data_IF_374532397104
#
_entry.id   IF_374532397104
#
_cell.length_a   1.000
_cell.length_b   1.000
_cell.length_c   1.000
_cell.angle_alpha   90.00
_cell.angle_beta   90.00
_cell.angle_gamma   90.00
#
_symmetry.space_group_name_H-M   'P 1'
#
loop_
_entity.id
_entity.type
_entity.pdbx_description
1 polymer ?
#
# COMPACT_ATOMS: atom_id res chain seq x y z
N UNK A 1 63.08 30.61 10.89
CA UNK A 1 62.22 29.96 10.21
C UNK A 1 61.38 28.78 12.04
N UNK A 2 59.83 28.36 11.41
CA UNK A 2 58.71 29.29 12.24
C UNK A 2 58.49 28.64 13.54
N UNK A 3 57.69 29.57 14.59
CA UNK A 3 56.67 30.42 14.60
C UNK A 3 55.52 30.30 15.64
N UNK A 4 55.69 31.62 16.47
CA UNK A 4 54.45 32.08 17.05
C UNK A 4 53.84 31.63 18.19
N UNK A 5 53.95 31.86 19.00
CA UNK A 5 53.15 32.23 20.28
C UNK A 5 51.85 32.88 20.37
N UNK A 6 51.12 33.46 20.78
CA UNK A 6 50.15 33.86 20.70
C UNK A 6 48.40 33.74 21.09
N UNK A 7 48.13 34.35 21.76
CA UNK A 7 46.89 34.90 22.29
C UNK A 7 45.36 34.32 22.21
N UNK A 8 44.87 34.73 23.60
CA UNK A 8 43.63 33.77 23.68
C UNK A 8 42.58 35.10 22.79
N UNK A 9 41.76 34.26 22.39
CA UNK A 9 40.29 35.22 21.83
C UNK A 9 39.66 36.00 22.98
N UNK A 10 39.23 37.11 22.47
CA UNK A 10 38.37 37.96 23.35
C UNK A 10 36.83 37.43 23.53
N UNK A 11 36.17 38.02 24.40
CA UNK A 11 34.71 37.98 24.69
C UNK A 11 33.75 38.67 23.62
N UNK A 12 33.32 38.15 22.80
CA UNK A 12 31.92 38.79 22.38
C UNK A 12 31.82 39.26 20.80
N UNK A 13 30.71 38.46 20.37
CA UNK A 13 29.53 38.97 19.06
C UNK A 13 30.26 39.14 18.18
N UNK A 14 29.54 38.00 16.84
CA UNK A 14 29.38 38.53 15.90
C UNK A 14 28.39 37.18 15.17
N UNK A 15 27.84 37.37 14.10
CA UNK A 15 26.39 37.15 14.35
C UNK A 15 26.10 36.06 12.76
N UNK A 16 25.10 35.59 13.17
CA UNK A 16 24.03 34.97 12.34
C UNK A 16 24.61 34.14 11.08
N UNK A 17 24.97 33.00 10.88
CA UNK A 17 25.45 31.99 10.26
C UNK A 17 23.97 30.95 10.12
N UNK A 18 23.19 30.65 9.48
CA UNK A 18 22.55 30.12 9.41
C UNK A 18 22.32 28.39 9.50
N UNK A 19 22.34 27.38 10.21
CA UNK A 19 22.53 26.26 10.28
C UNK A 19 21.57 25.79 9.34
N UNK A 20 22.10 24.86 8.44
CA UNK A 20 22.08 23.89 7.00
C UNK A 20 20.47 23.33 7.77
N UNK A 21 19.53 23.11 6.64
CA UNK A 21 18.49 22.20 7.35
C UNK A 21 18.22 20.80 7.71
N UNK A 22 19.41 20.22 7.77
CA UNK A 22 19.53 18.74 8.19
C UNK A 22 20.40 18.44 9.47
N UNK A 23 20.66 19.23 10.55
CA UNK A 23 20.89 19.18 11.86
C UNK A 23 19.75 18.39 12.73
N UNK A 24 20.31 16.99 13.38
CA UNK A 24 19.55 16.50 14.62
C UNK A 24 19.43 17.59 15.81
N UNK A 25 18.00 18.08 15.83
CA UNK A 25 17.84 18.61 16.86
C UNK A 25 17.76 17.96 18.28
N UNK A 26 18.94 18.17 19.13
CA UNK A 26 18.82 17.70 20.17
C UNK A 26 17.35 17.19 21.24
N UNK A 27 17.24 16.64 21.52
CA UNK A 27 15.70 15.64 22.00
C UNK A 27 15.59 16.61 23.78
N UNK A 28 14.68 16.52 23.82
CA UNK A 28 13.99 17.42 24.90
C UNK A 28 14.24 16.31 26.19
N UNK A 29 15.12 16.57 27.59
CA UNK A 29 14.98 15.29 28.19
C UNK A 29 13.37 15.05 29.53
N UNK A 30 13.53 14.17 28.95
CA UNK A 30 11.91 13.33 29.62
C UNK A 30 12.67 14.40 31.11
N UNK A 31 11.98 14.53 32.34
CA UNK A 31 12.26 14.70 33.62
C UNK A 31 11.09 14.00 34.31
N UNK A 32 11.64 12.65 34.60
CA UNK A 32 10.07 11.95 35.85
C UNK A 32 10.06 12.95 36.87
N UNK A 33 9.21 12.98 36.90
CA UNK A 33 8.49 13.90 38.38
C UNK A 33 8.70 12.71 39.54
N UNK A 34 9.17 13.28 40.64
CA UNK A 34 9.26 12.22 41.61
C UNK A 34 8.26 11.77 42.30
N UNK A 35 8.83 10.09 43.04
CA UNK A 35 7.22 9.55 43.08
C UNK A 35 6.66 10.57 44.61
N UNK A 36 5.75 10.01 44.37
CA UNK A 36 4.33 11.35 45.73
C UNK A 36 4.69 9.99 46.98
N UNK A 37 4.97 10.52 47.52
CA UNK A 37 5.42 10.24 49.23
C UNK A 37 3.89 9.06 49.73
N UNK A 38 4.16 7.91 50.05
CA UNK A 38 3.24 6.67 50.27
C UNK A 38 2.77 7.31 51.66
N UNK A 39 1.94 7.08 52.13
CA UNK A 39 0.77 7.57 53.64
C UNK A 39 1.94 7.33 54.80
N UNK A 40 1.92 8.38 55.37
CA UNK A 40 2.09 8.75 56.66
C UNK A 40 1.95 7.16 57.95
N UNK A 41 2.60 6.87 58.13
CA UNK A 41 2.78 5.46 59.27
C UNK A 41 2.42 6.04 60.69
N UNK A 42 1.25 6.08 60.98
CA UNK A 42 0.52 6.62 62.01
C UNK A 42 0.94 5.14 63.37
N UNK A 43 2.01 6.29 63.79
CA UNK A 43 2.57 5.73 65.12
C UNK A 43 1.75 5.83 66.34
N UNK A 44 1.54 4.21 66.29
CA UNK A 44 0.66 4.31 67.49
C UNK A 44 1.19 4.06 68.71
N UNK A 45 1.86 4.94 69.63
CA UNK A 45 2.99 5.41 70.91
C UNK A 45 1.87 4.07 71.78
N UNK A 46 2.14 2.82 71.73
CA UNK A 46 2.01 2.23 73.29
C UNK A 46 3.39 2.25 73.88
N UNK A 47 3.24 3.04 75.04
CA UNK A 47 4.44 2.71 76.06
C UNK A 47 4.45 1.54 76.67
N UNK A 48 4.82 0.12 76.20
CA UNK A 48 4.97 -1.17 76.60
C UNK A 48 6.21 -1.30 77.74
N UNK A 49 5.82 -1.45 78.98
CA UNK A 49 6.71 -1.43 80.54
C UNK A 49 7.86 -2.49 80.00
N UNK A 50 8.47 -2.10 80.85
CA UNK A 50 9.61 -3.36 80.76
C UNK A 50 9.87 -5.14 81.33
N UNK A 51 8.74 -4.75 81.64
CA UNK A 51 8.19 -6.62 81.78
C UNK A 51 7.56 -7.64 81.21
N UNK A 52 8.03 -7.19 79.75
CA UNK A 52 7.42 -8.05 78.48
C UNK A 52 8.27 -7.97 77.22
N UNK A 53 9.65 -7.44 77.39
CA UNK A 53 10.56 -7.67 76.46
C UNK A 53 11.00 -9.23 76.64
N UNK A 54 11.22 -9.57 78.17
CA UNK A 54 11.78 -10.92 78.03
C UNK A 54 11.19 -12.25 77.31
N UNK A 55 9.89 -12.19 77.33
CA UNK A 55 8.75 -13.42 77.19
C UNK A 55 8.64 -13.26 75.69
N UNK A 56 9.03 -12.05 74.92
CA UNK A 56 8.87 -12.03 73.48
C UNK A 56 10.30 -12.27 73.03
N UNK A 57 11.13 -12.32 73.31
CA UNK A 57 12.17 -12.69 72.94
C UNK A 57 12.42 -14.09 72.85
N UNK A 58 11.69 -15.03 73.89
CA UNK A 58 11.69 -16.23 73.40
C UNK A 58 10.51 -16.95 72.60
N UNK A 59 9.59 -15.66 72.74
CA UNK A 59 8.44 -16.72 71.75
C UNK A 59 8.87 -16.20 70.50
N UNK A 60 9.44 -15.19 69.76
CA UNK A 60 9.11 -14.04 68.41
C UNK A 60 10.49 -15.04 68.05
N UNK A 61 11.85 -15.93 68.99
CA UNK A 61 12.67 -16.88 67.84
C UNK A 61 12.32 -18.02 67.72
N UNK A 62 10.90 -18.85 67.95
CA UNK A 62 10.10 -20.46 67.73
C UNK A 62 9.22 -19.44 66.46
N UNK A 63 8.62 -18.72 66.61
CA UNK A 63 7.86 -17.99 65.19
C UNK A 63 8.56 -17.26 64.10
N UNK A 64 9.41 -16.81 64.19
CA UNK A 64 10.14 -16.05 63.13
C UNK A 64 11.00 -17.52 62.71
N UNK A 65 11.25 -18.43 63.27
CA UNK A 65 11.83 -19.72 62.66
C UNK A 65 10.72 -20.46 61.90
N UNK A 66 9.56 -20.53 62.26
CA UNK A 66 8.43 -20.76 61.43
C UNK A 66 8.02 -20.31 60.32
N UNK A 67 7.99 -18.73 60.75
CA UNK A 67 7.45 -18.01 59.72
C UNK A 67 8.93 -17.73 58.27
N UNK A 68 9.79 -17.60 58.68
CA UNK A 68 10.94 -18.08 57.59
C UNK A 68 10.94 -19.47 57.00
N UNK A 69 10.80 -20.60 57.56
CA UNK A 69 10.13 -21.57 56.53
C UNK A 69 9.41 -21.83 56.19
N UNK A 70 7.98 -21.01 56.50
CA UNK A 70 6.58 -21.00 55.62
C UNK A 70 6.94 -19.81 54.10
N UNK A 71 7.67 -18.77 54.64
CA UNK A 71 7.99 -17.64 53.58
C UNK A 71 9.05 -18.49 52.29
N UNK A 72 9.64 -18.92 53.03
CA UNK A 72 10.86 -19.74 51.91
C UNK A 72 10.23 -20.56 51.19
N UNK A 73 9.39 -21.46 51.61
CA UNK A 73 8.16 -22.68 51.05
C UNK A 73 7.60 -21.98 50.06
N UNK A 74 6.57 -20.95 50.93
CA UNK A 74 5.88 -20.38 50.18
C UNK A 74 6.32 -19.77 48.78
N UNK A 75 7.24 -19.06 48.73
CA UNK A 75 8.32 -18.07 47.87
C UNK A 75 8.51 -19.23 46.57
N UNK A 76 8.67 -20.40 46.87
CA UNK A 76 9.34 -21.46 46.06
C UNK A 76 8.18 -22.02 45.21
N UNK A 77 7.80 -22.38 45.83
CA UNK A 77 6.07 -23.09 45.69
C UNK A 77 5.27 -22.19 45.02
N UNK A 78 5.33 -20.81 45.16
CA UNK A 78 4.11 -19.68 44.80
C UNK A 78 4.83 -19.34 43.50
N UNK A 79 5.89 -19.19 43.26
CA UNK A 79 6.68 -18.74 41.45
C UNK A 79 6.52 -20.01 40.80
N UNK A 80 6.87 -21.00 41.18
CA UNK A 80 6.85 -22.54 40.19
C UNK A 80 5.26 -22.39 39.76
N UNK A 81 4.03 -22.76 40.95
CA UNK A 81 2.82 -22.63 40.26
C UNK A 81 2.03 -21.83 39.69
N UNK A 82 2.67 -20.29 40.21
CA UNK A 82 2.29 -18.87 39.60
C UNK A 82 2.96 -19.58 38.19
N UNK A 83 4.10 -19.32 37.62
CA UNK A 83 4.61 -19.76 36.34
C UNK A 83 4.48 -20.97 35.48
N UNK A 84 3.50 -21.67 36.43
CA UNK A 84 3.15 -23.19 35.80
C UNK A 84 1.83 -22.87 35.24
N UNK A 85 1.00 -22.00 36.03
CA UNK A 85 -0.48 -21.84 35.85
C UNK A 85 0.04 -20.75 34.43
N UNK A 86 0.70 -19.99 34.68
CA UNK A 86 0.64 -18.74 33.92
C UNK A 86 1.35 -19.36 32.18
N UNK A 87 2.01 -20.39 32.15
CA UNK A 87 2.42 -20.87 31.04
C UNK A 87 1.35 -21.79 30.58
N UNK A 88 0.29 -22.76 31.41
CA UNK A 88 -0.49 -23.17 31.03
C UNK A 88 -1.70 -22.44 30.22
N UNK A 89 -1.98 -21.02 30.99
CA UNK A 89 -2.80 -20.37 30.41
C UNK A 89 -3.05 -19.33 29.24
N UNK A 90 -1.30 -19.17 29.41
CA UNK A 90 -0.86 -18.62 28.22
C UNK A 90 -1.17 -19.90 26.86
N UNK A 91 -0.48 -21.15 27.01
CA UNK A 91 -0.83 -22.08 26.00
C UNK A 91 -1.93 -22.20 25.47
N UNK A 92 -3.36 -22.45 26.30
CA UNK A 92 -4.54 -22.01 26.06
C UNK A 92 -4.96 -21.01 24.90
N UNK A 93 -4.52 -19.66 25.98
CA UNK A 93 -4.93 -18.47 24.74
C UNK A 93 -3.77 -19.21 23.12
N UNK A 94 -2.67 -19.57 23.13
CA UNK A 94 -2.00 -19.75 21.87
C UNK A 94 -2.90 -20.60 21.11
N UNK A 95 -3.44 -21.78 21.64
CA UNK A 95 -4.27 -22.69 21.24
C UNK A 95 -5.64 -21.89 20.68
N UNK A 96 -6.11 -21.21 21.10
CA UNK A 96 -7.27 -20.24 21.01
C UNK A 96 -7.09 -19.70 19.88
N UNK A 97 -5.77 -18.80 20.13
CA UNK A 97 -5.49 -17.64 18.94
C UNK A 97 -5.30 -18.15 17.70
N UNK A 98 -4.49 -19.80 17.54
CA UNK A 98 -4.15 -20.17 16.53
C UNK A 98 -5.70 -20.51 15.71
N UNK A 99 -7.00 -21.21 16.32
CA UNK A 99 -7.40 -21.41 15.86
C UNK A 99 -8.37 -20.57 15.16
N UNK A 100 -8.59 -19.25 16.15
CA UNK A 100 -8.88 -17.69 15.50
C UNK A 100 -8.32 -17.65 14.09
N UNK A 101 -6.85 -17.66 14.02
CA UNK A 101 -6.26 -16.90 13.07
C UNK A 101 -6.14 -17.95 12.09
N UNK A 102 -6.76 -19.02 12.33
CA UNK A 102 -6.77 -19.89 11.01
C UNK A 102 -7.91 -19.88 10.35
N UNK A 103 -9.53 -19.44 10.83
CA UNK A 103 -10.49 -19.08 10.01
C UNK A 103 -10.86 -17.80 9.57
N UNK A 104 -9.23 -16.38 9.98
CA UNK A 104 -9.33 -15.47 9.38
C UNK A 104 -8.13 -15.38 8.46
N UNK A 105 -7.25 -16.59 8.43
CA UNK A 105 -6.83 -16.63 6.77
C UNK A 105 -7.74 -17.85 5.43
N UNK A 106 -8.40 -18.67 6.07
CA UNK A 106 -9.61 -19.30 5.09
C UNK A 106 -10.65 -18.31 4.85
N UNK A 107 -10.60 -17.24 5.69
CA UNK A 107 -11.87 -16.07 4.73
C UNK A 107 -11.09 -15.57 4.13
N UNK A 108 -9.96 -15.20 3.97
CA UNK A 108 -8.83 -14.40 3.17
C UNK A 108 -9.05 -15.12 2.18
N UNK A 109 -8.63 -16.42 2.36
CA UNK A 109 -8.56 -17.22 1.25
C UNK A 109 -9.35 -17.28 0.33
N UNK A 110 -10.31 -17.20 0.75
CA UNK A 110 -11.82 -17.80 0.03
C UNK A 110 -11.86 -16.16 -0.69
N UNK A 111 -11.48 -15.04 -0.20
CA UNK A 111 -12.15 -13.79 -0.60
C UNK A 111 -10.84 -13.65 -1.92
N UNK A 112 -9.45 -14.31 -1.70
CA UNK A 112 -8.49 -13.84 -2.64
C UNK A 112 -8.72 -14.66 -4.23
N UNK A 113 -9.56 -16.41 -3.97
CA UNK A 113 -9.77 -16.99 -5.00
C UNK A 113 -11.10 -16.45 -5.67
N UNK A 114 -12.31 -15.56 -4.55
CA UNK A 114 -13.34 -14.55 -5.72
C UNK A 114 -12.71 -13.38 -6.30
N UNK A 115 -11.16 -12.55 -5.95
CA UNK A 115 -10.87 -11.56 -6.77
C UNK A 115 -10.18 -12.55 -8.11
N UNK A 116 -9.34 -13.77 -7.63
CA UNK A 116 -8.85 -14.47 -8.91
C UNK A 116 -10.08 -14.61 -10.06
N UNK A 117 -10.87 -15.37 -9.79
CA UNK A 117 -11.77 -15.25 -10.67
C UNK A 117 -12.45 -14.70 -11.33
N UNK A 118 -12.90 -13.44 -10.69
CA UNK A 118 -13.06 -12.02 -11.49
C UNK A 118 -11.64 -11.44 -11.97
N UNK A 119 -10.94 -11.52 -12.06
CA UNK A 119 -9.45 -11.58 -12.42
C UNK A 119 -9.68 -11.69 -13.62
N UNK A 120 -10.21 -13.29 -13.78
CA UNK A 120 -9.96 -14.08 -15.45
C UNK A 120 -11.10 -13.97 -15.85
N UNK A 121 -12.44 -13.63 -15.29
CA UNK A 121 -13.48 -13.27 -16.77
C UNK A 121 -13.19 -11.50 -16.82
N UNK A 122 -12.73 -10.89 -16.28
CA UNK A 122 -12.58 -9.40 -16.48
C UNK A 122 -11.42 -9.41 -17.89
N UNK A 123 -10.44 -10.02 -17.76
CA UNK A 123 -9.03 -10.04 -18.71
C UNK A 123 -9.87 -10.87 -19.85
N UNK A 124 -10.73 -11.83 -19.91
CA UNK A 124 -11.50 -12.62 -20.94
C UNK A 124 -12.37 -11.90 -21.69
N UNK A 125 -13.25 -10.81 -20.70
CA UNK A 125 -13.76 -10.01 -21.60
C UNK A 125 -13.07 -8.33 -22.10
N UNK A 126 -12.01 -8.20 -21.77
CA UNK A 126 -10.87 -7.30 -22.68
C UNK A 126 -10.44 -7.78 -23.49
N UNK A 127 -10.45 -8.91 -23.66
CA UNK A 127 -9.92 -10.15 -25.35
C UNK A 127 -11.01 -9.71 -25.91
N UNK A 128 -12.55 -10.14 -25.64
CA UNK A 128 -13.63 -9.84 -26.56
C UNK A 128 -13.88 -8.34 -26.74
N UNK A 129 -13.12 -7.62 -26.48
CA UNK A 129 -13.67 -5.94 -26.67
C UNK A 129 -14.48 -5.54 -26.29
N UNK A 130 -14.95 -6.28 -24.44
CA UNK A 130 -16.04 -5.51 -23.62
C UNK A 130 -15.06 -4.97 -22.93
N UNK A 131 -15.64 -3.56 -22.35
CA UNK A 131 -14.82 -3.28 -21.01
C UNK A 131 -15.67 -3.77 -19.59
N UNK A 132 -14.87 -4.60 -18.43
CA UNK A 132 -15.63 -4.84 -17.51
C UNK A 132 -15.81 -3.77 -16.30
N UNK A 133 -16.88 -3.29 -17.10
CA UNK A 133 -17.66 -2.05 -15.98
C UNK A 133 -17.82 -2.33 -14.98
N UNK A 134 -18.62 -3.83 -14.72
CA UNK A 134 -19.36 -4.38 -13.01
C UNK A 134 -17.74 -4.49 -12.73
N UNK A 135 -16.34 -5.28 -13.21
CA UNK A 135 -15.72 -5.51 -12.31
C UNK A 135 -15.05 -4.37 -11.73
N UNK A 136 -15.23 -3.38 -12.11
CA UNK A 136 -14.19 -2.09 -12.02
C UNK A 136 -15.13 -1.67 -10.44
N UNK A 137 -16.54 -1.82 -10.14
CA UNK A 137 -17.14 -1.89 -9.26
C UNK A 137 -17.04 -2.77 -7.86
N UNK A 138 -16.98 -3.92 -8.63
CA UNK A 138 -16.69 -5.08 -7.62
C UNK A 138 -15.26 -5.45 -7.02
N UNK A 139 -14.41 -4.88 -7.71
CA UNK A 139 -13.07 -4.54 -7.03
C UNK A 139 -12.98 -3.36 -6.01
N UNK A 140 -13.98 -2.33 -5.93
CA UNK A 140 -14.34 -1.38 -4.91
C UNK A 140 -15.02 -2.48 -3.49
N UNK A 141 -15.52 -3.89 -3.96
CA UNK A 141 -15.79 -3.85 -2.71
C UNK A 141 -15.29 -5.10 -2.02
N UNK A 142 -14.64 -5.96 -2.97
CA UNK A 142 -13.88 -6.73 -2.64
C UNK A 142 -12.22 -6.19 -1.66
N UNK A 143 -12.44 -6.81 -0.59
CA UNK A 143 -11.29 -6.61 0.48
C UNK A 143 -10.93 -7.45 1.13
N UNK A 144 -9.85 -8.07 1.26
CA UNK A 144 -9.31 -9.68 1.68
C UNK A 144 -9.46 -9.04 3.35
N UNK A 145 -10.19 -9.45 4.06
CA UNK A 145 -10.34 -9.19 5.60
C UNK A 145 -8.84 -9.56 6.43
N UNK A 146 -8.13 -9.60 6.08
CA UNK A 146 -6.16 -10.01 6.66
C UNK A 146 -5.52 -8.59 6.96
N UNK A 147 -5.24 -8.04 8.33
CA UNK A 147 -4.39 -7.22 8.63
C UNK A 147 -3.82 -7.33 9.86
N UNK A 148 -3.03 -6.83 10.52
CA UNK A 148 -2.22 -6.73 11.63
C UNK A 148 -3.38 -6.68 13.15
N UNK A 149 -4.70 -6.40 12.50
CA UNK A 149 -5.65 -5.88 13.75
C UNK A 149 -6.11 -7.63 14.49
N UNK A 150 -6.15 -8.23 13.19
CA UNK A 150 -6.51 -9.87 13.18
C UNK A 150 -5.50 -10.61 14.41
N UNK A 151 -4.41 -9.86 14.39
CA UNK A 151 -3.35 -10.46 15.48
C UNK A 151 -3.30 -10.25 16.54
N UNK A 152 -4.26 -9.21 16.66
CA UNK A 152 -4.26 -8.50 18.46
C UNK A 152 -5.12 -9.11 19.37
N UNK A 153 -4.65 -9.99 20.76
CA UNK A 153 -4.95 -10.39 21.91
C UNK A 153 -5.25 -12.28 21.27
N UNK A 154 -4.59 -12.63 20.12
CA UNK A 154 -4.43 -14.19 19.66
C UNK A 154 -3.07 -14.65 20.26
N UNK A 155 -2.47 -13.78 21.47
CA UNK A 155 -0.97 -14.54 21.63
C UNK A 155 0.15 -15.29 20.45
N UNK A 156 0.13 -14.15 19.74
CA UNK A 156 0.88 -14.93 18.26
C UNK A 156 2.71 -14.51 18.53
N UNK A 157 2.72 -14.44 19.95
CA UNK A 157 4.48 -14.29 20.19
C UNK A 157 4.85 -15.87 21.01
N UNK A 158 3.95 -16.76 21.42
CA UNK A 158 3.70 -17.89 21.67
C UNK A 158 3.55 -18.75 20.65
N UNK A 159 3.59 -18.59 19.13
CA UNK A 159 3.30 -19.38 18.14
C UNK A 159 5.10 -19.81 17.58
N UNK A 160 5.38 -21.13 17.25
CA UNK A 160 6.32 -21.70 16.33
C UNK A 160 7.20 -20.62 15.99
N UNK A 161 8.64 -20.15 16.18
CA UNK A 161 8.52 -18.81 15.41
C UNK A 161 8.84 -18.95 13.57
N UNK A 162 8.23 -19.85 13.44
CA UNK A 162 8.20 -20.25 11.54
C UNK A 162 6.98 -20.05 11.64
N UNK A 163 6.11 -20.53 11.92
CA UNK A 163 4.74 -20.39 11.96
C UNK A 163 4.71 -18.52 12.00
N UNK A 164 4.79 -18.01 13.43
CA UNK A 164 5.11 -16.66 13.21
C UNK A 164 5.51 -15.67 12.17
N UNK A 165 6.55 -15.74 12.00
CA UNK A 165 7.34 -15.35 10.19
C UNK A 165 6.28 -15.56 8.99
N UNK A 166 5.83 -16.60 9.17
CA UNK A 166 4.74 -16.85 7.88
C UNK A 166 3.60 -16.07 7.62
N UNK A 167 3.24 -16.05 9.19
CA UNK A 167 2.00 -15.66 9.65
C UNK A 167 2.43 -13.57 9.57
N UNK A 168 3.31 -12.83 9.83
CA UNK A 168 3.35 -11.94 9.44
C UNK A 168 3.91 -11.15 7.86
N UNK A 169 4.23 -12.42 7.41
CA UNK A 169 4.82 -12.09 6.07
C UNK A 169 3.82 -12.03 5.42
N UNK A 170 2.41 -12.71 5.94
CA UNK A 170 0.78 -12.40 5.18
C UNK A 170 0.56 -12.21 5.38
N UNK A 171 0.02 -11.68 6.31
CA UNK A 171 -0.49 -10.09 6.70
C UNK A 171 0.10 -9.17 5.74
N UNK A 172 1.49 -8.59 5.41
CA UNK A 172 2.26 -7.22 4.72
C UNK A 172 1.91 -7.85 2.80
N UNK A 173 1.68 -9.05 2.77
CA UNK A 173 1.30 -9.77 1.21
C UNK A 173 -0.09 -9.56 1.43
N UNK A 174 -0.89 -9.45 2.40
CA UNK A 174 -2.71 -9.43 2.05
C UNK A 174 -2.86 -7.54 1.93
N UNK A 175 -1.80 -7.00 2.99
CA UNK A 175 -2.07 -5.34 2.31
C UNK A 175 -1.54 -5.30 1.03
N UNK A 176 -0.61 -5.73 0.52
CA UNK A 176 0.45 -5.02 -0.29
C UNK A 176 -0.93 -5.57 -1.54
N UNK A 177 -1.23 -6.55 -1.88
CA UNK A 177 -2.81 -7.22 -2.35
C UNK A 177 -4.04 -6.11 -2.52
N UNK A 178 -4.25 -5.74 -1.64
CA UNK A 178 -5.51 -5.02 -0.98
C UNK A 178 -5.06 -3.34 -1.82
N UNK A 179 -3.90 -3.16 -1.93
CA UNK A 179 -2.99 -1.97 -2.59
C UNK A 179 -2.87 -1.82 -4.07
N UNK A 180 -2.12 -3.01 -4.18
CA UNK A 180 -2.08 -3.15 -5.57
C UNK A 180 -3.67 -3.72 -6.29
N UNK A 181 -4.79 -3.83 -6.06
CA UNK A 181 -6.13 -4.08 -6.34
C UNK A 181 -6.74 -2.56 -6.38
N UNK A 182 -6.45 -1.78 -5.47
CA UNK A 182 -6.90 -0.61 -5.77
C UNK A 182 -6.31 -0.30 -6.45
N UNK A 183 -5.11 0.03 -7.08
CA UNK A 183 -4.41 0.69 -8.17
C UNK A 183 -4.84 0.33 -9.80
N UNK A 184 -5.29 -1.05 -9.53
CA UNK A 184 -5.81 -1.92 -10.70
C UNK A 184 -7.30 -0.92 -10.62
N UNK A 185 -8.16 -1.01 -9.88
CA UNK A 185 -9.35 -0.34 -9.92
C UNK A 185 -9.15 1.20 -10.50
N UNK A 186 -8.18 1.87 -10.22
CA UNK A 186 -8.47 3.71 -10.44
C UNK A 186 -7.21 3.18 -12.10
N UNK A 187 -6.59 2.36 -12.14
CA UNK A 187 -6.20 2.31 -14.13
C UNK A 187 -7.50 2.00 -14.93
N UNK A 188 -8.14 1.01 -14.15
CA UNK A 188 -9.15 0.58 -14.98
C UNK A 188 -10.39 1.97 -14.93
N UNK A 189 -10.43 2.34 -14.04
CA UNK A 189 -12.05 3.64 -14.31
C UNK A 189 -11.39 4.68 -15.17
N UNK A 190 -9.24 5.28 -14.95
CA UNK A 190 -8.96 5.96 -15.43
C UNK A 190 -9.28 5.32 -17.44
N UNK A 191 -9.15 4.24 -17.61
CA UNK A 191 -8.68 3.69 -18.73
C UNK A 191 -10.70 3.71 -19.74
N UNK A 192 -11.78 3.36 -18.84
CA UNK A 192 -12.51 3.06 -19.37
C UNK A 192 -12.82 3.91 -20.69
N UNK A 193 -13.16 5.43 -20.48
CA UNK A 193 -13.71 5.98 -21.79
C UNK A 193 -12.81 6.03 -22.61
N UNK A 194 -11.61 6.00 -22.42
CA UNK A 194 -10.60 5.89 -23.96
C UNK A 194 -10.51 4.70 -24.24
N UNK A 195 -10.58 3.09 -23.91
CA UNK A 195 -10.51 2.03 -24.44
C UNK A 195 -11.90 1.72 -25.00
N UNK A 196 -13.47 2.34 -24.70
CA UNK A 196 -14.89 2.38 -25.23
C UNK A 196 -15.00 2.80 -26.25
N UNK A 197 -14.19 4.64 -26.13
CA UNK A 197 -14.14 5.21 -27.28
C UNK A 197 -13.17 4.83 -28.87
N UNK A 198 -12.19 3.50 -28.40
CA UNK A 198 -11.35 3.55 -29.22
C UNK A 198 -11.80 2.24 -30.11
N UNK A 199 -12.64 1.38 -28.92
CA UNK A 199 -13.28 0.07 -30.12
C UNK A 199 -14.77 0.88 -30.97
N UNK A 200 -14.81 2.18 -30.55
CA UNK A 200 -16.35 2.07 -31.33
C UNK A 200 -15.57 2.98 -33.08
N UNK A 201 -14.66 3.24 -32.76
CA UNK A 201 -13.75 3.74 -33.29
C UNK A 201 -13.24 2.86 -34.50
N UNK A 202 -12.69 2.05 -34.17
CA UNK A 202 -12.43 0.72 -34.63
C UNK A 202 -13.80 -0.37 -35.54
N UNK A 203 -14.84 -0.07 -34.89
CA UNK A 203 -15.75 -0.17 -35.68
C UNK A 203 -16.74 0.74 -36.93
N UNK A 204 -16.15 1.89 -36.35
CA UNK A 204 -16.92 3.17 -37.22
C UNK A 204 -15.94 3.88 -37.09
N UNK A 205 -14.94 3.67 -38.00
CA UNK A 205 -13.77 4.70 -38.09
C UNK A 205 -14.31 6.15 -38.51
N UNK A 206 -13.62 6.98 -37.71
CA UNK A 206 -13.72 8.50 -37.92
C UNK A 206 -12.32 9.20 -37.88
N UNK A 207 -12.15 10.25 -38.52
CA UNK A 207 -11.13 11.30 -38.67
C UNK A 207 -11.00 11.87 -37.82
N UNK A 208 -10.38 11.69 -36.60
CA UNK A 208 -10.25 12.57 -35.61
C UNK A 208 -9.11 13.59 -35.57
N UNK A 209 -8.43 13.38 -36.75
CA UNK A 209 -6.80 14.07 -36.69
C UNK A 209 -6.61 14.66 -37.87
N UNK A 210 -6.12 15.45 -38.31
CA UNK A 210 -5.20 16.20 -39.58
C UNK A 210 -4.24 16.56 -39.16
N UNK A 211 -3.32 16.55 -40.41
CA UNK A 211 -2.03 17.59 -40.54
C UNK A 211 -2.22 18.81 -41.08
N UNK A 212 -2.26 19.94 -40.65
CA UNK A 212 -1.84 21.06 -41.45
C UNK A 212 -0.52 21.77 -41.42
N UNK A 213 -0.41 22.10 -42.37
CA UNK A 213 1.26 22.71 -42.80
C UNK A 213 1.36 24.55 -42.64
N UNK A 214 2.28 24.84 -41.92
CA UNK A 214 2.42 26.22 -41.81
C UNK A 214 3.67 26.34 -42.38
N UNK A 215 4.01 27.73 -42.90
CA UNK A 215 5.38 27.95 -43.22
C UNK A 215 5.96 29.06 -41.71
N UNK A 216 6.97 28.68 -40.99
CA UNK A 216 7.99 29.19 -40.02
C UNK A 216 9.26 29.14 -40.57
N UNK A 217 9.40 30.62 -41.34
CA UNK A 217 10.32 31.54 -42.23
C UNK A 217 10.43 30.29 -43.43
N UNK A 218 11.93 29.61 -43.31
CA UNK A 218 12.08 29.11 -44.96
C UNK A 218 11.53 27.28 -44.56
N UNK A 219 10.93 26.95 -43.63
CA UNK A 219 10.89 25.79 -43.51
C UNK A 219 9.25 26.02 -43.24
N UNK A 220 8.63 24.58 -43.58
CA UNK A 220 7.29 24.11 -43.44
C UNK A 220 7.09 23.06 -42.46
N UNK A 221 6.54 23.82 -41.34
CA UNK A 221 5.95 22.22 -40.28
C UNK A 221 4.54 21.85 -40.54
N UNK A 222 4.71 20.90 -40.14
CA UNK A 222 3.48 19.74 -39.88
C UNK A 222 2.84 19.54 -38.62
N UNK A 223 1.62 20.14 -38.31
CA UNK A 223 1.43 20.40 -36.77
C UNK A 223 -0.26 18.86 -37.30
N UNK A 224 0.25 18.18 -36.21
CA UNK A 224 -1.05 17.11 -36.07
C UNK A 224 -1.86 17.75 -35.18
N UNK A 225 -3.19 18.07 -35.68
CA UNK A 225 -4.60 18.54 -35.22
C UNK A 225 -5.77 17.97 -34.96
N UNK A 226 -6.41 18.08 -33.89
CA UNK A 226 -7.86 17.30 -34.00
C UNK A 226 -8.39 18.32 -34.47
N UNK A 227 -9.91 17.61 -35.07
CA UNK A 227 -10.81 17.86 -35.52
C UNK A 227 -11.91 17.58 -34.61
N UNK A 228 -12.53 19.00 -34.37
CA UNK A 228 -13.30 19.52 -33.55
C UNK A 228 -14.65 18.40 -33.96
N UNK A 229 -14.73 18.47 -34.97
CA UNK A 229 -16.04 17.56 -34.96
C UNK A 229 -15.35 16.70 -36.24
N UNK A 230 -15.00 14.95 -35.39
CA UNK A 230 -15.00 14.23 -36.03
C UNK A 230 -15.91 13.66 -37.14
N UNK A 231 -15.25 12.88 -38.49
CA UNK A 231 -16.39 13.01 -39.52
C UNK A 231 -16.16 11.08 -39.74
N UNK A 232 -17.33 10.12 -40.58
CA UNK A 232 -17.09 9.13 -41.16
C UNK A 232 -15.54 9.30 -41.76
N UNK A 233 -15.02 7.77 -41.61
CA UNK A 233 -13.69 7.56 -42.96
C UNK A 233 -14.96 6.60 -43.75
N UNK A 234 -14.65 6.90 -44.99
CA UNK A 234 -14.71 5.92 -46.06
C UNK A 234 -15.80 6.92 -46.97
N UNK A 235 -16.68 7.89 -46.17
CA UNK A 235 -17.79 8.61 -46.68
C UNK A 235 -17.57 10.26 -47.02
N UNK A 236 -18.34 10.30 -47.62
CA UNK A 236 -18.56 11.93 -48.33
C UNK A 236 -17.50 12.67 -47.31
N UNK A 237 -16.11 13.18 -47.44
CA UNK A 237 -15.65 13.73 -46.64
C UNK A 237 -15.80 15.53 -47.11
N UNK A 238 -16.34 16.33 -45.36
CA UNK A 238 -16.13 17.54 -45.80
C UNK A 238 -15.19 18.36 -46.55
N UNK A 239 -15.61 19.37 -47.15
CA UNK A 239 -14.94 20.29 -48.09
C UNK A 239 -13.86 21.15 -47.42
N UNK A 240 -14.70 21.53 -45.83
CA UNK A 240 -14.15 22.20 -44.90
C UNK A 240 -14.44 21.86 -43.93
N UNK A 241 -13.83 22.23 -42.50
CA UNK A 241 -14.13 21.33 -41.34
C UNK A 241 -13.36 22.04 -40.21
N UNK A 242 -13.51 22.46 -38.94
CA UNK A 242 -12.92 22.87 -37.86
C UNK A 242 -11.61 22.12 -37.22
N UNK A 243 -10.29 22.75 -37.44
CA UNK A 243 -9.53 22.01 -36.44
C UNK A 243 -9.19 22.55 -35.57
N UNK A 244 -8.92 22.33 -33.44
CA UNK A 244 -8.03 23.06 -32.54
C UNK A 244 -6.70 22.94 -33.02
N UNK A 245 -5.68 24.24 -33.04
CA UNK A 245 -5.14 24.87 -33.08
C UNK A 245 -4.31 24.61 -31.55
N UNK A 246 -3.08 24.87 -30.90
CA UNK A 246 -1.79 25.43 -30.19
C UNK A 246 -1.97 26.55 -30.66
N UNK A 247 -2.21 27.79 -30.30
CA UNK A 247 -1.57 29.43 -30.65
C UNK A 247 -1.18 29.93 -29.21
N UNK A 248 0.81 30.12 -29.62
CA UNK A 248 0.73 31.25 -28.34
C UNK A 248 -0.12 32.12 -28.28
N UNK A 249 -0.31 32.81 -27.25
CA UNK A 249 -0.53 33.82 -26.43
C UNK A 249 0.29 34.80 -26.00
N UNK A 250 0.37 35.77 -25.26
CA UNK A 250 0.76 36.69 -24.49
C UNK A 250 0.46 35.73 -22.87
N UNK A 251 -0.27 35.01 -22.97
CA UNK A 251 -0.39 34.17 -21.99
C UNK A 251 -0.49 32.92 -21.46
N UNK A 252 0.87 32.21 -22.74
CA UNK A 252 0.78 30.74 -23.07
C UNK A 252 0.45 30.22 -24.01
N UNK A 253 0.58 28.83 -24.65
CA UNK A 253 -0.47 28.37 -25.52
C UNK A 253 -1.50 27.88 -25.06
N UNK A 254 -2.59 28.37 -25.97
CA UNK A 254 -4.04 28.46 -25.79
C UNK A 254 -4.33 27.80 -27.25
N UNK A 255 -5.46 26.65 -26.65
CA UNK A 255 -6.47 25.62 -28.18
C UNK A 255 -7.40 27.14 -28.78
N UNK A 256 -7.45 27.09 -30.14
CA UNK A 256 -7.83 28.38 -30.73
C UNK A 256 -8.61 27.28 -32.43
N UNK A 257 -9.53 27.43 -32.42
CA UNK A 257 -10.72 27.24 -33.26
C UNK A 257 -9.87 27.85 -34.66
N UNK A 258 -9.98 26.85 -35.83
CA UNK A 258 -9.69 27.43 -37.30
C UNK A 258 -10.66 26.40 -37.64
N UNK A 259 -11.30 26.97 -38.88
CA UNK A 259 -11.53 26.38 -40.24
C UNK A 259 -10.44 26.16 -40.85
N UNK A 260 -10.28 24.96 -41.61
CA UNK A 260 -9.60 24.44 -42.57
C UNK A 260 -10.09 24.11 -44.19
N UNK A 261 -9.47 24.38 -45.22
CA UNK A 261 -9.90 23.98 -46.50
C UNK A 261 -9.74 22.09 -46.73
N UNK A 262 -10.12 21.40 -46.99
CA UNK A 262 -9.48 19.71 -46.90
C UNK A 262 -8.64 19.80 -48.43
N UNK A 263 -7.26 19.81 -47.96
CA UNK A 263 -6.47 19.52 -49.13
C UNK A 263 -6.80 18.08 -49.98
N UNK A 264 -6.78 18.49 -51.41
CA UNK A 264 -7.30 17.54 -52.32
C UNK A 264 -6.55 17.36 -53.38
N UNK A 265 -5.44 17.87 -53.70
CA UNK A 265 -4.41 18.34 -54.92
C UNK A 265 -3.70 19.58 -55.24
N UNK A 266 -2.34 19.90 -55.68
CA UNK A 266 -1.49 20.77 -55.43
C UNK A 266 -1.16 21.27 -54.27
N UNK A 267 -0.02 22.58 -54.15
CA UNK A 267 0.89 23.07 -53.27
C UNK A 267 0.28 23.23 -51.80
N UNK A 268 0.59 22.57 -51.02
CA UNK A 268 0.13 23.03 -49.61
C UNK A 268 0.66 23.83 -48.67
N UNK A 269 1.60 24.71 -49.35
CA UNK A 269 2.22 25.80 -48.49
C UNK A 269 1.29 26.98 -48.63
N UNK A 270 0.77 27.17 -49.85
CA UNK A 270 0.52 28.18 -50.25
C UNK A 270 -1.52 28.54 -50.02
N UNK A 271 -1.83 29.99 -49.38
CA UNK A 271 -3.16 30.17 -49.15
C UNK A 271 -3.64 29.94 -47.98
N UNK A 272 -4.93 30.02 -48.13
CA UNK A 272 -5.81 29.69 -46.86
C UNK A 272 -5.29 28.28 -45.68
N UNK A 273 -6.08 28.39 -44.53
CA UNK A 273 -5.12 27.03 -43.98
C UNK A 273 -5.90 25.51 -44.87
N UNK A 274 -4.92 24.93 -44.83
CA UNK A 274 -5.35 23.85 -45.49
C UNK A 274 -4.81 22.48 -44.16
N UNK A 275 -5.74 21.19 -44.30
CA UNK A 275 -6.18 20.53 -43.57
C UNK A 275 -5.87 18.48 -44.48
N UNK A 276 -4.93 18.29 -44.08
CA UNK A 276 -4.94 16.84 -44.34
C UNK A 276 -5.72 15.65 -43.72
N UNK A 277 -7.12 14.95 -44.04
CA UNK A 277 -7.14 14.45 -43.05
C UNK A 277 -6.22 12.94 -42.56
N UNK A 278 -6.18 12.59 -41.73
CA UNK A 278 -5.40 11.88 -41.17
C UNK A 278 -5.94 9.86 -41.00
N UNK A 279 -5.91 8.92 -41.67
CA UNK A 279 -5.86 7.88 -41.71
C UNK A 279 -6.29 7.18 -40.00
N UNK A 280 -7.61 7.11 -40.05
CA UNK A 280 -7.93 6.46 -38.19
C UNK A 280 -7.28 5.42 -38.02
N UNK A 281 -7.01 4.09 -38.88
CA UNK A 281 -6.36 3.24 -38.50
C UNK A 281 -5.21 3.60 -38.55
N UNK A 282 -4.05 4.47 -38.88
CA UNK A 282 -2.75 4.93 -38.49
C UNK A 282 -2.32 5.61 -36.94
N UNK A 283 -3.94 6.08 -36.28
CA UNK A 283 -4.13 6.52 -35.16
C UNK A 283 -4.45 5.65 -34.42
N UNK A 284 -5.48 4.61 -34.56
CA UNK A 284 -6.04 4.15 -33.66
C UNK A 284 -5.36 2.92 -33.10
N UNK A 285 -4.54 2.45 -33.52
CA UNK A 285 -3.71 1.13 -33.27
C UNK A 285 -2.52 1.50 -32.81
N UNK A 286 -2.17 2.56 -32.45
CA UNK A 286 -0.88 3.14 -31.12
C UNK A 286 -1.60 3.17 -29.72
N UNK A 287 -2.65 3.17 -29.82
CA UNK A 287 -3.13 4.19 -28.28
C UNK A 287 -4.29 3.28 -27.72
N UNK A 288 -5.51 2.14 -28.60
CA UNK A 288 -5.98 1.22 -28.09
C UNK A 288 -5.07 0.11 -27.62
N UNK A 289 -4.78 -0.32 -28.08
CA UNK A 289 -4.28 -1.89 -28.35
C UNK A 289 -2.87 -1.80 -26.94
N UNK A 290 -2.02 -0.83 -26.89
CA UNK A 290 -1.44 -0.34 -25.53
C UNK A 290 -1.90 -0.55 -24.34
N UNK A 291 -3.12 0.32 -24.41
CA UNK A 291 -3.81 0.67 -22.91
C UNK A 291 -4.69 -0.71 -22.73
N UNK A 292 -5.23 -1.52 -23.66
CA UNK A 292 -5.50 -2.97 -23.37
C UNK A 292 -4.75 -4.12 -22.84
N UNK A 293 -3.65 -4.25 -23.90
CA UNK A 293 -2.12 -4.89 -23.30
C UNK A 293 -1.96 -4.87 -21.79
N UNK A 294 -2.12 -2.81 -21.58
CA UNK A 294 -1.03 -2.96 -20.14
C UNK A 294 -2.12 -3.08 -18.94
N UNK A 295 -3.61 -2.91 -19.18
CA UNK A 295 -4.58 -3.34 -18.63
C UNK A 295 -4.73 -4.88 -18.05
N UNK A 296 -4.72 -6.02 -19.42
CA UNK A 296 -4.68 -7.10 -19.18
C UNK A 296 -3.37 -7.73 -18.50
N UNK A 297 -2.15 -6.82 -19.02
CA UNK A 297 -0.69 -7.75 -18.16
C UNK A 297 -0.58 -6.76 -16.36
N UNK A 298 -1.56 -5.80 -16.13
CA UNK A 298 -1.81 -5.34 -14.77
C UNK A 298 -3.10 -6.38 -14.17
N UNK A 299 -3.66 -7.31 -15.05
CA UNK A 299 -4.73 -8.14 -13.83
C UNK A 299 -4.03 -9.47 -13.65
N UNK A 300 -3.57 -9.65 -15.29
CA UNK A 300 -2.13 -10.87 -15.17
C UNK A 300 -1.31 -10.72 -13.51
N UNK A 301 -0.65 -9.60 -13.88
CA UNK A 301 0.14 -9.89 -12.28
C UNK A 301 -0.21 -9.65 -10.93
N UNK A 302 -1.78 -9.36 -11.14
CA UNK A 302 -2.32 -9.45 -9.73
C UNK A 302 -2.57 -11.45 -9.41
N UNK A 303 -2.93 -11.74 -10.65
CA UNK A 303 -3.34 -12.91 -10.93
C UNK A 303 -2.14 -14.29 -10.40
N UNK A 304 -1.22 -13.48 -11.07
CA UNK A 304 0.39 -14.35 -10.34
C UNK A 304 0.77 -14.12 -9.11
N UNK A 305 0.39 -12.98 -8.44
CA UNK A 305 0.47 -12.82 -7.07
C UNK A 305 -0.61 -13.95 -6.27
N UNK A 306 -1.90 -13.95 -6.56
CA UNK A 306 -2.51 -14.77 -5.93
C UNK A 306 -2.34 -16.00 -5.97
N UNK A 307 -1.88 -16.54 -7.64
CA UNK A 307 -1.96 -17.86 -7.49
C UNK A 307 -0.90 -18.49 -8.04
N UNK A 308 0.36 -17.83 -7.76
CA UNK A 308 1.74 -17.84 -8.44
C UNK A 308 1.78 -17.92 -9.58
N UNK A 309 3.10 -18.16 -10.13
CA UNK A 309 3.32 -18.18 -11.41
C UNK A 309 4.52 -19.79 -11.78
N UNK A 310 3.50 -20.31 -12.63
CA UNK A 310 3.72 -21.38 -13.25
C UNK A 310 4.65 -21.74 -14.30
N UNK A 311 3.92 -20.50 -14.84
CA UNK A 311 4.60 -20.67 -16.65
C UNK A 311 6.09 -20.24 -17.03
N UNK A 312 6.41 -19.73 -15.71
CA UNK A 312 8.17 -19.89 -15.99
C UNK A 312 8.79 -20.56 -14.61
N UNK A 313 9.52 -21.87 -15.37
CA UNK A 313 10.40 -22.54 -14.36
C UNK A 313 11.34 -21.69 -13.29
N UNK A 314 11.14 -20.69 -14.22
CA UNK A 314 13.25 -19.93 -13.08
C UNK A 314 12.55 -19.04 -12.65
N UNK A 315 11.09 -18.68 -11.94
CA UNK A 315 10.57 -17.79 -11.56
C UNK A 315 9.21 -18.20 -10.84
N UNK A 316 9.30 -19.62 -10.49
CA UNK A 316 8.10 -20.10 -10.00
C UNK A 316 7.71 -19.53 -8.18
N UNK A 317 6.35 -19.24 -7.96
CA UNK A 317 6.16 -18.92 -7.19
C UNK A 317 4.95 -19.73 -6.38
N UNK A 318 4.59 -20.09 -5.14
CA UNK A 318 3.36 -20.56 -5.00
C UNK A 318 2.35 -20.16 -4.84
N UNK A 319 2.47 -18.59 -5.10
CA UNK A 319 1.39 -17.39 -4.51
C UNK A 319 1.05 -17.67 -3.41
N UNK A 320 -0.02 -16.63 -3.29
CA UNK A 320 -0.70 -15.85 -1.72
C UNK A 320 -1.38 -16.59 -1.50
N UNK A 321 -2.47 -17.11 -2.25
CA UNK A 321 -3.63 -18.49 -1.55
C UNK A 321 -2.38 -19.62 -1.22
N UNK A 322 -1.59 -20.33 -2.00
CA UNK A 322 -1.28 -21.45 -1.46
C UNK A 322 -0.57 -21.43 0.02
N UNK A 323 0.13 -20.06 -0.01
CA UNK A 323 0.52 -19.42 1.41
C UNK A 323 0.08 -19.60 2.44
N UNK A 324 -1.61 -18.78 2.40
CA UNK A 324 -2.70 -18.75 3.05
C UNK A 324 -2.75 -20.34 3.54
N UNK A 325 -3.47 -21.09 2.43
CA UNK A 325 -3.40 -22.59 3.03
C UNK A 325 -2.51 -23.12 3.84
N UNK A 326 -1.28 -23.18 3.30
CA UNK A 326 -0.45 -23.80 4.20
C UNK A 326 -0.32 -23.19 5.74
N UNK A 327 -0.35 -21.83 5.64
CA UNK A 327 -0.26 -21.18 7.18
C UNK A 327 -1.55 -21.55 7.54
N UNK A 328 -2.94 -21.81 7.41
CA UNK A 328 -4.30 -22.15 7.74
C UNK A 328 -4.01 -23.65 8.40
N UNK A 329 -3.11 -24.38 7.62
CA UNK A 329 -2.77 -25.35 7.61
C UNK A 329 -1.63 -26.11 9.10
N UNK A 330 -0.85 -25.17 9.05
CA UNK A 330 0.26 -25.20 10.36
C UNK A 330 -0.83 -24.48 11.54
N UNK A 331 -1.66 -23.24 11.61
CA UNK A 331 -2.43 -23.11 12.74
C UNK A 331 -3.15 -23.79 13.06
N UNK A 332 -3.88 -24.76 12.44
CA UNK A 332 -4.99 -25.99 12.50
C UNK A 332 -4.07 -27.22 13.72
N UNK A 333 -2.87 -27.33 12.79
CA UNK A 333 -2.13 -28.30 13.87
C UNK A 333 -1.82 -28.05 15.28
N UNK A 334 -1.46 -26.81 15.20
CA UNK A 334 -1.60 -26.09 16.84
C UNK A 334 -2.78 -25.82 17.48
N UNK A 335 -3.67 -25.95 16.95
CA UNK A 335 -5.19 -25.79 17.44
C UNK A 335 -5.33 -26.91 17.66
N UNK A 336 -4.73 -28.17 17.51
CA UNK A 336 -5.18 -30.01 17.98
C UNK A 336 -4.03 -30.02 18.88
N UNK A 337 -3.27 -29.25 19.68
CA UNK A 337 -2.48 -29.69 20.56
C UNK A 337 -3.19 -29.63 21.84
N UNK A 338 -4.18 -29.96 21.83
CA UNK A 338 -4.72 -29.63 23.31
C UNK A 338 -4.25 -30.45 24.40
#
# INVERSE_FOLDING_TARGET
MPSVGGIAPPPGISPGIPMPPFAPQPRPVIHTPPPKPTAAAQTIKVEVGEEVEQERRKASKRTALYAGLTALLGIGLGFAAGAQKERGDRGKLAVEGAAALEKDVRAANEKMQELNDKLGAAAEQLSKKSFPTQFTTELGAINVPFDATNLENKQIGSLPGRVMRQLLSYTTSVQDLNKTKDSLKNLLAAAQGTVEKSWKEQDEPVVNFSVVFRRDGDKTLAELVPNKAPFPFGKDWPAKYTVTRLERTQQGLKPAEKEAARWTKGDIAGGDLQALPVDPQSVAAFTSEQIVFKLRSAMIDVRQLLAGNKENPAAETAGLIKEGDDLANELHKISLAR
#
